data_IF_067847080368
#
_entry.id   IF_067847080368
#
_cell.length_a   1.000
_cell.length_b   1.000
_cell.length_c   1.000
_cell.angle_alpha   90.00
_cell.angle_beta   90.00
_cell.angle_gamma   90.00
#
_symmetry.space_group_name_H-M   'P 1'
#
loop_
_entity.id
_entity.type
_entity.pdbx_description
1 polymer ?
#
# COMPACT_ATOMS: atom_id res chain seq x y z
N UNK A 1 15.97 -37.99 -9.46
CA UNK A 1 16.98 -37.37 -9.56
C UNK A 1 18.09 -37.90 -9.72
N UNK A 2 19.07 -37.40 -10.56
CA UNK A 2 20.47 -38.27 -10.89
C UNK A 2 21.11 -38.87 -9.90
N UNK A 3 20.90 -40.07 -10.07
CA UNK A 3 22.56 -40.77 -9.11
C UNK A 3 23.55 -41.03 -10.03
N UNK A 4 24.64 -40.53 -9.58
CA UNK A 4 26.13 -41.38 -10.21
C UNK A 4 26.83 -42.07 -9.56
N UNK A 5 26.96 -43.54 -10.21
CA UNK A 5 27.85 -44.54 -9.61
C UNK A 5 29.33 -44.55 -10.06
N UNK A 6 30.10 -45.11 -9.21
CA UNK A 6 31.46 -45.46 -9.71
C UNK A 6 32.38 -45.69 -7.98
N UNK A 7 33.25 -46.34 -8.35
CA UNK A 7 34.31 -46.79 -7.77
C UNK A 7 34.99 -45.82 -7.16
N UNK A 8 35.42 -45.78 -5.73
CA UNK A 8 35.93 -45.08 -4.60
C UNK A 8 37.85 -45.65 -5.16
N UNK A 9 38.59 -44.47 -5.84
CA UNK A 9 39.61 -44.52 -5.74
C UNK A 9 40.74 -43.86 -4.72
N UNK A 10 40.62 -42.92 -3.96
CA UNK A 10 40.87 -42.09 -3.05
C UNK A 10 40.18 -42.04 -1.87
N UNK A 11 39.83 -41.99 -0.75
CA UNK A 11 39.17 -41.35 -0.02
C UNK A 11 39.81 -40.31 1.27
N UNK A 12 39.30 -39.30 1.58
CA UNK A 12 39.89 -38.10 2.43
C UNK A 12 38.77 -38.15 3.21
N UNK A 13 38.18 -38.03 4.16
CA UNK A 13 37.68 -37.80 5.45
C UNK A 13 36.32 -38.52 5.47
N UNK A 14 35.66 -37.06 4.46
CA UNK A 14 34.56 -36.86 4.30
C UNK A 14 34.26 -36.37 2.58
N UNK A 15 35.42 -36.57 2.27
CA UNK A 15 35.37 -36.22 0.62
C UNK A 15 36.20 -37.94 -0.23
N UNK A 16 35.37 -38.53 -1.12
CA UNK A 16 36.14 -39.46 -2.07
C UNK A 16 36.09 -39.06 -3.42
N UNK A 17 37.24 -39.24 -4.35
CA UNK A 17 37.62 -39.85 -5.45
C UNK A 17 36.79 -40.82 -6.25
N UNK A 18 35.65 -40.53 -6.90
CA UNK A 18 35.45 -41.68 -7.33
C UNK A 18 35.37 -41.97 -9.00
N UNK A 19 35.71 -43.03 -9.52
CA UNK A 19 35.66 -43.50 -11.12
C UNK A 19 34.77 -44.09 -11.61
N UNK A 20 33.96 -43.32 -12.12
CA UNK A 20 32.38 -43.59 -12.87
C UNK A 20 32.62 -44.95 -13.95
N UNK A 21 31.17 -45.43 -13.99
CA UNK A 21 31.45 -45.89 -15.42
C UNK A 21 31.43 -45.74 -16.37
N UNK A 22 31.62 -44.61 -16.98
CA UNK A 22 31.64 -43.74 -18.28
C UNK A 22 33.29 -43.42 -18.09
N UNK A 23 34.34 -43.63 -17.11
CA UNK A 23 35.46 -43.42 -17.11
C UNK A 23 36.21 -42.19 -16.77
N UNK A 24 35.13 -41.37 -16.04
CA UNK A 24 35.53 -40.25 -15.73
C UNK A 24 35.63 -40.09 -14.09
N UNK A 25 37.14 -39.45 -13.89
CA UNK A 25 36.98 -39.38 -12.20
C UNK A 25 36.02 -38.03 -11.75
N UNK A 26 35.38 -38.27 -10.30
CA UNK A 26 34.58 -37.35 -10.10
C UNK A 26 34.85 -37.19 -8.48
N UNK A 27 34.71 -35.95 -8.10
CA UNK A 27 34.83 -36.01 -6.87
C UNK A 27 33.44 -35.39 -5.95
N UNK A 28 33.20 -36.37 -4.98
CA UNK A 28 31.98 -36.28 -4.25
C UNK A 28 32.28 -36.42 -2.72
N UNK A 29 31.01 -35.96 -2.32
CA UNK A 29 30.87 -35.23 -0.75
C UNK A 29 30.20 -36.67 0.17
N UNK A 30 30.49 -37.48 0.63
CA UNK A 30 29.82 -38.41 1.80
C UNK A 30 29.91 -38.53 2.83
N UNK A 31 28.80 -38.98 3.62
CA UNK A 31 28.48 -38.78 5.05
C UNK A 31 29.11 -39.60 5.67
N UNK A 32 29.58 -40.91 5.42
CA UNK A 32 30.46 -41.49 5.94
C UNK A 32 31.97 -41.90 5.04
N UNK A 33 32.85 -41.98 5.80
CA UNK A 33 34.59 -42.55 4.81
C UNK A 33 33.99 -44.12 4.01
N UNK A 34 33.98 -43.77 2.45
CA UNK A 34 34.53 -44.72 2.15
C UNK A 34 35.32 -45.83 1.74
N UNK A 35 35.67 -46.54 1.52
CA UNK A 35 37.02 -47.21 1.55
C UNK A 35 37.45 -47.23 0.02
N UNK A 36 38.67 -47.43 -0.30
CA UNK A 36 39.31 -47.52 -1.37
C UNK A 36 39.05 -48.78 -2.31
N UNK A 37 38.34 -48.72 -3.40
CA UNK A 37 37.54 -50.09 -3.67
C UNK A 37 35.85 -50.48 -3.39
N UNK A 38 35.42 -49.61 -3.06
CA UNK A 38 33.97 -49.34 -2.66
C UNK A 38 33.36 -49.26 -3.94
N UNK A 39 32.31 -49.74 -4.25
CA UNK A 39 31.38 -48.88 -4.94
C UNK A 39 29.79 -48.17 -4.15
N UNK A 40 29.92 -46.81 -4.69
CA UNK A 40 29.12 -45.77 -4.14
C UNK A 40 28.43 -45.10 -5.03
N UNK A 41 27.41 -44.74 -4.75
CA UNK A 41 26.03 -44.01 -5.39
C UNK A 41 26.31 -42.53 -4.78
N UNK A 42 26.20 -41.67 -5.14
CA UNK A 42 26.01 -40.27 -5.18
C UNK A 42 25.02 -39.96 -5.00
N UNK A 43 24.26 -38.71 -4.45
CA UNK A 43 22.96 -38.99 -5.29
C UNK A 43 23.33 -36.72 -5.37
N UNK A 44 23.13 -36.25 -6.48
CA UNK A 44 23.48 -34.96 -7.10
C UNK A 44 21.93 -34.31 -6.74
N UNK A 45 22.42 -33.19 -6.42
CA UNK A 45 21.18 -32.45 -6.77
C UNK A 45 21.47 -31.51 -7.93
N UNK A 46 20.66 -32.35 -9.12
CA UNK A 46 20.87 -31.77 -10.27
C UNK A 46 20.48 -30.09 -10.48
N UNK A 47 21.31 -29.34 -11.10
CA UNK A 47 21.38 -28.02 -11.66
C UNK A 47 19.82 -27.61 -11.96
N UNK A 48 19.65 -28.78 -12.87
CA UNK A 48 17.82 -28.36 -12.98
C UNK A 48 17.39 -27.76 -11.87
N UNK A 49 17.10 -28.78 -10.66
CA UNK A 49 16.08 -28.60 -9.51
C UNK A 49 15.99 -27.30 -9.05
N UNK A 50 17.86 -27.18 -8.66
CA UNK A 50 18.13 -25.36 -7.95
C UNK A 50 18.13 -24.37 -9.33
N UNK A 51 17.84 -24.61 -9.79
CA UNK A 51 17.14 -23.24 -11.31
C UNK A 51 15.35 -23.65 -11.20
N UNK A 52 14.64 -24.28 -10.71
CA UNK A 52 13.18 -24.49 -10.92
C UNK A 52 13.01 -23.56 -9.09
N UNK A 53 14.04 -24.10 -8.16
CA UNK A 53 13.17 -23.89 -7.23
C UNK A 53 13.90 -22.43 -7.28
N UNK A 54 14.85 -22.15 -7.72
CA UNK A 54 15.21 -20.38 -7.63
C UNK A 54 14.21 -19.67 -8.34
N UNK A 55 14.20 -20.58 -9.62
CA UNK A 55 12.89 -19.70 -10.32
C UNK A 55 11.02 -19.39 -9.77
N UNK A 56 11.27 -20.46 -9.19
CA UNK A 56 9.64 -20.27 -8.23
C UNK A 56 9.92 -19.32 -6.92
N UNK A 57 11.24 -19.47 -6.39
CA UNK A 57 11.38 -18.58 -5.24
C UNK A 57 11.56 -17.15 -5.96
N UNK A 58 11.77 -16.49 -7.15
CA UNK A 58 11.97 -15.17 -7.33
C UNK A 58 9.92 -14.66 -7.85
N UNK A 59 9.31 -16.06 -8.61
CA UNK A 59 8.12 -15.85 -9.27
C UNK A 59 7.23 -15.81 -7.35
N UNK A 60 7.43 -15.97 -6.07
CA UNK A 60 6.94 -15.69 -5.13
C UNK A 60 7.51 -14.77 -4.38
N UNK A 61 8.40 -13.94 -4.75
CA UNK A 61 8.97 -12.69 -4.16
C UNK A 61 8.24 -11.99 -4.97
N UNK A 62 7.75 -12.08 -6.43
CA UNK A 62 7.47 -11.00 -7.47
C UNK A 62 5.63 -10.77 -7.18
N UNK A 63 5.01 -12.17 -7.04
CA UNK A 63 4.04 -11.84 -6.79
C UNK A 63 3.54 -11.17 -5.23
N UNK A 64 4.31 -11.70 -4.39
CA UNK A 64 4.28 -11.24 -2.84
C UNK A 64 4.14 -9.38 -2.90
N UNK A 65 5.62 -8.81 -3.78
CA UNK A 65 5.50 -7.92 -4.25
C UNK A 65 4.49 -7.11 -4.33
N UNK A 66 3.62 -7.72 -5.64
CA UNK A 66 2.26 -7.38 -6.27
C UNK A 66 1.21 -7.15 -5.51
N UNK A 67 1.34 -7.73 -4.41
CA UNK A 67 -0.10 -7.99 -3.72
C UNK A 67 0.02 -7.00 -2.44
N UNK A 68 1.38 -6.79 -1.89
CA UNK A 68 2.00 -5.58 -1.19
C UNK A 68 1.67 -4.57 -1.73
N UNK A 69 1.80 -3.82 -3.20
CA UNK A 69 1.53 -3.11 -3.80
C UNK A 69 -0.07 -2.54 -4.03
N UNK A 70 -0.56 -3.45 -3.97
CA UNK A 70 -2.53 -3.06 -4.18
C UNK A 70 -2.86 -2.94 -2.43
N UNK A 71 -2.52 -3.63 -1.28
CA UNK A 71 -2.76 -3.54 -0.43
C UNK A 71 -2.83 -1.54 0.18
N UNK A 72 -3.89 -1.66 0.94
CA UNK A 72 -4.34 -0.83 1.77
C UNK A 72 -3.97 -0.63 2.61
N UNK A 73 -3.05 0.85 3.05
CA UNK A 73 -2.44 0.69 4.29
C UNK A 73 -3.21 1.87 5.40
N UNK A 74 -3.53 2.70 4.49
CA UNK A 74 -3.72 4.28 4.92
C UNK A 74 -4.71 4.92 3.87
N UNK A 75 -5.54 5.70 4.46
CA UNK A 75 -7.04 6.30 3.76
C UNK A 75 -6.67 7.61 4.29
N UNK A 76 -6.68 8.72 3.13
CA UNK A 76 -6.61 10.11 3.34
C UNK A 76 -7.88 10.62 2.59
N UNK A 77 -8.68 11.07 3.37
CA UNK A 77 -10.43 11.49 2.91
C UNK A 77 -9.97 13.14 2.71
N UNK A 78 -10.05 13.47 1.68
CA UNK A 78 -9.87 15.05 1.16
C UNK A 78 -11.63 15.75 1.11
N UNK A 79 -11.82 17.09 1.61
CA UNK A 79 -12.93 17.70 1.82
C UNK A 79 -12.41 19.12 1.65
N UNK A 80 -13.22 19.10 0.32
CA UNK A 80 -13.13 20.76 -0.13
C UNK A 80 -14.75 21.31 -0.46
N UNK A 81 -15.51 20.24 -0.43
CA UNK A 81 -16.82 20.15 -1.28
C UNK A 81 -16.38 20.82 -2.45
N UNK A 82 -16.38 19.62 -3.44
CA UNK A 82 -16.26 18.00 -3.57
C UNK A 82 -15.67 16.99 -2.42
N UNK A 83 -15.90 15.90 -2.33
CA UNK A 83 -15.20 15.06 -1.10
C UNK A 83 -15.18 13.99 -2.13
N UNK A 84 -13.61 13.64 -1.46
CA UNK A 84 -13.20 12.13 -2.00
C UNK A 84 -12.51 11.75 -0.97
N UNK A 85 -11.87 10.18 -1.47
CA UNK A 85 -11.52 9.49 -0.44
C UNK A 85 -10.47 8.67 -1.52
N UNK A 86 -9.07 8.38 -1.01
CA UNK A 86 -8.15 7.82 -0.98
C UNK A 86 -7.37 6.95 -0.40
N UNK A 87 -7.10 5.45 -0.83
CA UNK A 87 -7.10 4.45 -0.09
C UNK A 87 -5.08 4.33 -0.78
N UNK A 88 -4.32 4.21 0.11
CA UNK A 88 -2.83 4.96 0.19
C UNK A 88 -2.07 3.21 0.34
N UNK A 89 -1.19 2.97 -0.20
CA UNK A 89 -0.27 1.81 0.10
C UNK A 89 0.79 2.69 0.87
N UNK A 90 1.65 1.19 1.47
CA UNK A 90 2.62 1.80 1.80
C UNK A 90 3.95 2.36 1.03
N UNK A 91 3.97 2.79 0.47
CA UNK A 91 4.66 3.59 -1.10
C UNK A 91 3.85 5.27 -1.01
N UNK A 92 2.92 5.37 -0.12
CA UNK A 92 2.30 6.57 -0.16
C UNK A 92 1.64 6.57 -1.76
N UNK A 93 1.41 5.83 -2.60
CA UNK A 93 0.74 5.81 -3.76
C UNK A 93 -1.19 5.47 -3.52
N UNK A 94 -1.74 6.05 -4.15
CA UNK A 94 -3.38 6.11 -4.81
C UNK A 94 -3.59 4.99 -5.26
N UNK A 95 -4.39 3.75 -4.46
CA UNK A 95 -4.47 2.23 -5.31
C UNK A 95 -6.01 2.05 -5.06
N UNK A 96 -6.99 3.14 -3.99
CA UNK A 96 -8.41 3.06 -4.17
C UNK A 96 -8.65 4.40 -4.48
N UNK A 97 -9.75 4.71 -4.74
CA UNK A 97 -10.23 5.89 -4.63
C UNK A 97 -11.98 5.95 -4.63
N UNK A 98 -12.50 6.53 -3.85
CA UNK A 98 -14.11 6.60 -3.68
C UNK A 98 -14.18 7.92 -3.65
N UNK A 99 -15.77 8.55 -4.03
CA UNK A 99 -16.30 9.84 -4.05
C UNK A 99 -17.23 9.79 -2.96
N UNK A 100 -17.18 10.11 -1.97
CA UNK A 100 -18.12 10.68 -0.76
C UNK A 100 -19.57 11.39 -0.95
N UNK A 101 -19.43 12.04 -2.01
CA UNK A 101 -20.63 13.18 -2.38
C UNK A 101 -20.78 13.34 -4.02
N UNK A 102 -21.70 13.88 -4.26
CA UNK A 102 -22.05 13.94 -6.10
C UNK A 102 -20.89 14.95 -6.57
N UNK A 103 -20.62 15.63 -6.07
CA UNK A 103 -19.42 16.96 -6.48
C UNK A 103 -18.21 15.88 -6.82
N UNK A 104 -18.04 15.03 -5.24
CA UNK A 104 -16.81 14.44 -5.50
C UNK A 104 -16.81 13.24 -6.46
N UNK A 105 -17.74 12.69 -7.17
CA UNK A 105 -17.89 12.03 -8.14
C UNK A 105 -17.42 12.71 -9.67
N UNK A 106 -18.03 14.18 -9.68
CA UNK A 106 -17.84 15.00 -10.67
C UNK A 106 -16.38 14.88 -11.13
N UNK A 107 -15.54 15.12 -9.64
CA UNK A 107 -14.48 15.68 -9.77
C UNK A 107 -13.47 14.51 -10.30
N UNK A 108 -13.64 13.42 -9.35
CA UNK A 108 -12.96 11.98 -10.46
C UNK A 108 -13.27 11.75 -11.22
N UNK A 109 -14.50 12.08 -12.19
CA UNK A 109 -14.61 12.04 -13.90
C UNK A 109 -13.63 12.99 -14.61
N UNK A 110 -13.29 14.01 -14.09
CA UNK A 110 -12.15 15.58 -14.10
C UNK A 110 -10.38 14.93 -14.01
N UNK A 111 -10.61 14.33 -12.69
CA UNK A 111 -9.09 13.55 -12.63
C UNK A 111 -8.75 12.09 -12.41
N UNK A 112 -7.45 11.91 -12.74
CA UNK A 112 -7.25 10.74 -12.76
C UNK A 112 -5.84 10.87 -12.00
N UNK A 113 -6.40 9.90 -10.75
CA UNK A 113 -5.84 9.79 -9.17
C UNK A 113 -4.87 8.22 -8.72
N UNK A 114 -5.56 7.53 -9.51
CA UNK A 114 -5.14 6.29 -9.64
C UNK A 114 -3.30 5.72 -9.84
N UNK A 115 -2.64 5.46 -8.64
CA UNK A 115 -1.09 5.37 -9.50
C UNK A 115 -0.81 6.31 -8.92
N UNK A 116 -0.87 7.93 -8.91
CA UNK A 116 -0.19 8.55 -8.56
C UNK A 116 0.28 8.48 -6.95
N UNK A 117 1.11 9.39 -6.24
CA UNK A 117 1.76 9.98 -5.13
C UNK A 117 0.45 10.58 -4.72
N UNK A 118 0.21 10.25 -3.24
CA UNK A 118 -0.58 11.26 -2.52
C UNK A 118 -0.24 13.07 -2.80
N UNK A 119 0.92 13.14 -2.84
CA UNK A 119 1.16 14.94 -3.12
C UNK A 119 0.56 15.39 -4.69
N UNK A 120 1.31 14.59 -5.57
CA UNK A 120 0.25 14.88 -6.93
C UNK A 120 -0.91 14.47 -7.15
N UNK A 121 -1.83 13.60 -6.19
CA UNK A 121 -3.07 13.35 -6.08
C UNK A 121 -3.67 14.34 -6.11
N UNK A 122 -3.42 15.07 -4.28
CA UNK A 122 -4.10 16.04 -3.80
C UNK A 122 -3.71 17.41 -4.48
N UNK A 123 -2.30 17.86 -4.75
CA UNK A 123 -2.40 19.29 -6.15
C UNK A 123 -3.37 18.84 -7.53
N UNK A 124 -3.23 17.84 -7.96
CA UNK A 124 -4.64 17.25 -8.74
C UNK A 124 -5.96 17.83 -8.39
N UNK A 125 -6.08 17.64 -7.17
CA UNK A 125 -7.26 17.38 -6.56
C UNK A 125 -7.42 19.15 -6.35
N UNK A 126 -6.76 19.73 -5.63
CA UNK A 126 -6.94 21.31 -5.24
C UNK A 126 -6.82 22.06 -6.64
N UNK A 127 -5.92 22.12 -7.81
CA UNK A 127 -5.95 22.39 -8.38
C UNK A 127 -7.45 22.27 -9.52
N UNK A 128 -8.33 21.17 -9.77
CA UNK A 128 -9.09 20.89 -10.35
C UNK A 128 -10.81 21.57 -9.30
N UNK A 129 -10.77 21.72 -8.38
CA UNK A 129 -11.16 22.01 -7.08
C UNK A 129 -11.34 23.55 -7.41
N UNK A 130 -9.91 24.83 -7.39
CA UNK A 130 -10.24 25.68 -7.76
C UNK A 130 -10.54 26.32 -9.14
N UNK A 131 -9.91 24.59 -9.99
CA UNK A 131 -10.54 25.15 -11.94
C UNK A 131 -11.82 25.33 -11.72
N UNK A 132 -12.54 24.50 -11.02
CA UNK A 132 -14.01 25.09 -11.10
C UNK A 132 -14.86 24.95 -10.05
N UNK A 133 -14.56 26.43 -9.34
CA UNK A 133 -15.05 27.21 -8.23
C UNK A 133 -15.23 26.44 -6.98
N UNK A 134 -14.93 25.44 -6.90
CA UNK A 134 -15.34 24.49 -5.46
C UNK A 134 -14.55 25.34 -4.18
N UNK A 135 -13.41 26.12 -4.22
CA UNK A 135 -12.51 26.76 -3.85
C UNK A 135 -12.60 28.17 -3.78
N UNK A 136 -13.70 29.28 -2.68
CA UNK A 136 -13.69 30.42 -3.08
C UNK A 136 -12.57 31.18 -2.99
N UNK A 137 -12.24 32.41 -3.57
CA UNK A 137 -10.89 33.50 -3.23
C UNK A 137 -10.92 33.51 -2.02
N UNK A 138 -11.75 33.74 -0.89
CA UNK A 138 -11.73 33.95 0.78
C UNK A 138 -12.14 32.99 1.29
N UNK A 139 -12.33 32.29 2.40
CA UNK A 139 -12.84 31.57 3.51
C UNK A 139 -12.92 30.25 3.15
N UNK A 140 -12.33 29.93 1.94
CA UNK A 140 -12.58 28.38 1.71
C UNK A 140 -11.58 27.54 3.03
N UNK A 141 -12.14 25.77 2.49
CA UNK A 141 -12.04 25.45 3.92
C UNK A 141 -11.37 23.81 2.85
N UNK A 142 -9.78 23.32 3.23
CA UNK A 142 -9.72 21.95 3.06
C UNK A 142 -9.13 21.67 4.15
N UNK A 143 -9.96 20.20 4.21
CA UNK A 143 -10.22 18.93 5.47
C UNK A 143 -9.43 17.98 4.66
N UNK A 144 -8.14 17.55 5.64
CA UNK A 144 -7.96 16.22 5.30
C UNK A 144 -7.45 15.29 6.84
N UNK A 145 -8.54 14.56 6.55
CA UNK A 145 -8.53 13.37 7.35
C UNK A 145 -7.93 12.38 7.01
N UNK A 146 -6.62 12.05 7.84
CA UNK A 146 -6.34 9.98 7.76
C UNK A 146 -6.35 9.36 8.45
N UNK A 147 -6.85 8.41 8.15
CA UNK A 147 -7.17 6.76 8.83
C UNK A 147 -6.36 5.69 8.48
N UNK A 148 -5.73 4.73 9.72
CA UNK A 148 -5.23 3.39 8.80
C UNK A 148 -6.08 2.86 9.27
N UNK A 149 -5.93 1.91 7.92
CA UNK A 149 -6.22 0.77 7.38
C UNK A 149 -6.32 -0.52 8.23
N UNK A 150 -4.78 -0.60 8.75
CA UNK A 150 -4.26 -1.68 9.47
C UNK A 150 -3.12 -1.13 10.65
N UNK A 151 -2.55 -2.00 10.92
CA UNK A 151 -1.60 -2.24 12.47
C UNK A 151 -0.19 -1.34 11.50
N UNK A 152 0.12 -1.76 10.43
CA UNK A 152 1.18 -1.30 9.54
C UNK A 152 0.76 0.53 9.37
N UNK A 153 -0.46 0.41 8.91
CA UNK A 153 -0.84 1.93 8.68
C UNK A 153 -0.82 2.89 10.06
N UNK A 154 -0.87 2.67 10.62
CA UNK A 154 -0.48 3.33 12.26
C UNK A 154 1.08 4.08 11.75
N UNK A 155 1.68 3.13 11.61
CA UNK A 155 3.11 4.26 11.41
C UNK A 155 3.05 5.36 10.35
N UNK A 156 2.56 4.63 9.17
CA UNK A 156 2.48 5.86 8.06
C UNK A 156 1.57 6.59 8.05
N UNK A 157 0.58 6.78 8.81
CA UNK A 157 -0.39 7.75 9.26
C UNK A 157 0.36 8.85 9.86
N UNK A 158 1.19 8.66 11.39
CA UNK A 158 1.95 9.63 11.77
C UNK A 158 3.24 10.09 11.09
N UNK A 159 3.92 9.53 9.80
CA UNK A 159 4.74 10.20 8.91
C UNK A 159 3.88 11.18 7.59
N UNK A 160 2.72 10.55 7.42
CA UNK A 160 2.24 11.07 6.20
C UNK A 160 1.48 12.50 6.45
N UNK A 161 1.23 12.36 7.80
CA UNK A 161 0.48 13.78 8.10
C UNK A 161 1.21 15.02 8.18
N UNK A 162 2.31 14.88 8.97
CA UNK A 162 3.08 16.65 8.49
C UNK A 162 3.70 16.77 6.89
N UNK A 163 3.92 15.64 6.17
CA UNK A 163 4.30 15.62 5.32
C UNK A 163 2.96 16.66 4.06
N UNK A 164 1.98 16.12 3.87
CA UNK A 164 0.49 16.71 3.85
C UNK A 164 0.06 17.76 4.18
N UNK A 165 0.08 18.33 5.02
CA UNK A 165 0.22 19.38 5.56
C UNK A 165 1.07 20.30 4.84
N UNK A 166 2.36 20.11 4.95
CA UNK A 166 3.35 21.18 4.47
C UNK A 166 3.00 21.21 2.43
N UNK A 167 2.77 19.69 2.15
CA UNK A 167 2.50 19.75 0.47
C UNK A 167 1.29 20.50 0.14
N UNK A 168 0.38 20.54 1.04
CA UNK A 168 -0.96 21.11 0.58
C UNK A 168 -0.80 22.84 1.21
N UNK A 169 -0.24 23.36 1.68
CA UNK A 169 0.07 24.79 2.30
C UNK A 169 0.86 25.03 0.91
N UNK A 170 2.02 24.61 0.41
CA UNK A 170 2.86 24.90 -1.15
C UNK A 170 1.99 24.75 -2.04
N UNK A 171 0.80 23.63 -2.33
CA UNK A 171 0.15 24.17 -3.14
C UNK A 171 -0.92 25.21 -3.51
N UNK A 172 -1.60 25.63 -1.89
CA UNK A 172 -2.32 27.00 -1.63
C UNK A 172 -1.70 27.67 -2.19
N UNK A 173 0.08 27.93 -1.78
CA UNK A 173 0.66 29.08 -1.69
C UNK A 173 0.93 29.64 -3.38
N UNK A 174 0.90 28.51 -4.52
CA UNK A 174 1.24 28.67 -5.40
C UNK A 174 -0.19 29.49 -6.10
N UNK A 175 -1.17 28.75 -5.26
CA UNK A 175 -2.78 29.68 -5.89
C UNK A 175 -3.09 31.19 -5.47
N UNK A 176 -1.89 32.08 -5.75
CA UNK A 176 -1.68 33.40 -5.07
C UNK A 176 -3.49 33.72 -4.69
N UNK A 177 -4.25 33.55 -5.44
CA UNK A 177 -6.22 34.07 -5.66
C UNK A 177 -6.61 33.52 -4.67
N UNK A 178 -6.27 32.33 -3.62
CA UNK A 178 -7.12 31.82 -3.63
C UNK A 178 -6.78 31.39 -2.06
N UNK A 179 -7.62 31.66 -0.62
CA UNK A 179 -7.40 31.71 0.80
C UNK A 179 -7.93 30.69 1.30
N UNK A 180 -7.63 29.81 2.05
CA UNK A 180 -8.50 28.94 2.33
C UNK A 180 -7.79 28.32 4.00
N UNK A 181 -8.82 28.03 4.34
CA UNK A 181 -8.00 27.12 6.06
C UNK A 181 -7.71 25.76 5.40
N UNK A 182 -6.33 25.05 6.18
CA UNK A 182 -5.82 24.11 5.42
C UNK A 182 -5.92 23.06 6.99
N UNK A 183 -6.78 22.16 6.94
CA UNK A 183 -6.68 21.35 8.56
C UNK A 183 -6.65 19.83 8.17
N UNK A 184 -5.27 19.32 8.89
CA UNK A 184 -5.26 17.96 8.55
C UNK A 184 -5.22 17.07 9.90
N UNK A 185 -6.19 16.18 9.91
CA UNK A 185 -6.66 15.40 11.36
C UNK A 185 -6.35 14.09 11.25
N UNK A 186 -5.58 13.33 12.59
CA UNK A 186 -5.71 11.98 12.38
C UNK A 186 -6.66 11.33 12.85
N UNK A 187 -7.45 10.49 12.18
CA UNK A 187 -8.79 9.45 12.80
C UNK A 187 -8.24 8.40 12.91
N UNK A 188 -9.11 7.76 13.93
CA UNK A 188 -9.15 6.29 14.11
C UNK A 188 -9.97 5.38 13.05
N UNK A 189 -9.44 3.92 13.14
CA UNK A 189 -10.03 3.31 11.78
C UNK A 189 -11.58 3.08 12.64
N UNK A 190 -11.75 2.99 13.52
CA UNK A 190 -13.22 3.05 14.34
C UNK A 190 -14.32 3.67 12.75
N UNK A 191 -13.85 5.05 12.92
CA UNK A 191 -14.40 6.24 12.87
C UNK A 191 -15.13 5.69 11.11
N UNK A 192 -13.87 5.41 10.49
CA UNK A 192 -14.13 5.06 8.62
C UNK A 192 -15.56 4.31 8.60
N UNK A 193 -15.46 3.10 9.39
CA UNK A 193 -16.81 2.01 9.01
C UNK A 193 -18.09 2.68 8.66
N UNK A 194 -17.69 3.70 10.23
CA UNK A 194 -19.27 4.18 10.83
C UNK A 194 -19.45 5.08 9.72
N UNK A 195 -18.68 5.93 9.31
CA UNK A 195 -18.54 7.14 8.54
C UNK A 195 -19.11 6.74 6.63
N UNK A 196 -18.58 5.88 6.42
CA UNK A 196 -19.06 5.29 5.14
C UNK A 196 -20.33 4.85 4.92
N UNK A 197 -20.39 3.52 6.54
CA UNK A 197 -21.98 3.26 6.03
C UNK A 197 -23.12 4.07 6.56
N UNK A 198 -22.52 5.29 6.87
CA UNK A 198 -23.73 6.59 6.96
C UNK A 198 -23.87 7.42 6.07
N UNK A 199 -23.07 7.16 5.11
CA UNK A 199 -22.82 8.16 3.49
C UNK A 199 -22.09 9.68 4.09
N UNK A 200 -21.81 9.97 5.46
CA UNK A 200 -21.21 10.92 6.30
C UNK A 200 -19.38 11.23 6.13
N UNK A 201 -19.29 12.42 5.47
CA UNK A 201 -17.36 12.79 5.37
C UNK A 201 -17.28 13.13 7.04
N UNK A 202 -15.96 12.72 7.56
CA UNK A 202 -15.61 12.83 8.50
C UNK A 202 -15.52 14.62 9.33
N UNK A 203 -15.66 15.41 8.35
CA UNK A 203 -16.25 16.82 8.73
C UNK A 203 -17.57 16.39 9.51
N UNK A 204 -18.46 16.15 8.98
CA UNK A 204 -19.99 16.30 9.43
C UNK A 204 -19.98 15.51 10.64
N UNK A 205 -19.15 14.82 11.37
CA UNK A 205 -18.81 14.34 12.80
C UNK A 205 -18.18 15.55 13.76
N UNK A 206 -17.50 16.47 13.57
CA UNK A 206 -16.69 17.54 14.02
C UNK A 206 -17.43 18.80 14.12
N UNK A 207 -19.14 18.62 13.52
CA UNK A 207 -19.93 19.69 13.44
C UNK A 207 -20.54 19.41 14.95
N UNK A 208 -20.49 19.59 16.28
CA UNK A 208 -21.24 19.17 17.50
C UNK A 208 -23.25 19.21 16.44
N UNK A 209 -23.63 18.24 16.77
CA UNK A 209 -25.16 18.18 16.64
C UNK A 209 -25.91 19.59 17.27
N UNK A 210 -26.18 20.35 16.17
CA UNK A 210 -27.28 21.07 16.48
C UNK A 210 -28.97 20.55 16.13
N UNK A 211 -28.93 19.98 18.03
CA UNK A 211 -30.06 19.52 18.52
C UNK A 211 -31.96 20.67 17.54
N UNK A 212 -31.79 20.69 16.39
CA UNK A 212 -33.57 21.13 15.60
C UNK A 212 -33.99 20.90 15.91
N UNK A 213 -34.35 20.24 17.09
CA UNK A 213 -35.53 19.52 17.53
C UNK A 213 -36.29 20.36 18.37
N UNK A 214 -36.25 21.91 18.60
CA UNK A 214 -37.23 22.18 19.11
C UNK A 214 -37.57 23.73 18.63
N UNK A 215 -38.51 23.78 18.07
CA UNK A 215 -39.58 25.25 17.44
C UNK A 215 -40.24 24.56 16.54
N UNK A 216 -41.25 23.61 17.05
CA UNK A 216 -42.48 23.90 16.19
C UNK A 216 -43.67 23.19 16.94
N UNK A 217 -45.04 23.80 17.02
CA UNK A 217 -45.76 23.31 17.98
C UNK A 217 -46.08 24.02 18.91
N UNK A 218 -46.79 25.29 19.79
CA UNK A 218 -48.21 24.88 18.87
C UNK A 218 -48.07 26.73 19.54
N UNK A 219 -48.51 27.61 18.36
CA UNK A 219 -49.96 28.63 18.31
C UNK A 219 -50.90 28.22 17.79
N UNK A 220 -52.04 28.09 18.45
CA UNK A 220 -53.42 27.95 18.05
C UNK A 220 -54.05 27.71 19.45
N UNK A 221 -54.15 29.11 19.98
CA UNK A 221 -55.80 29.71 20.36
C UNK A 221 -56.19 28.98 21.94
N UNK A 222 -56.88 30.29 22.70
CA UNK A 222 -57.40 29.72 23.65
C UNK A 222 -57.45 29.31 25.11
#
# INVERSE_FOLDING_TARGET
>A
MPTVKGVVMESRGHEAVILTRSGQFKRVRQRKPAAVGEEITHREWGKELALYLAATAILFLVTWRIVDFFTVCVYATVEINPAIEMGLNSAQRVVKVTPLNEEGQALLRATHLKGNKVDKALEKVISVSVARGYLPRSGGRVLITVVPSNNKGRGLQEEIIPHLRTRVNQVMAEHKEVTAQVDVVKSASRTRKENVERGRTPATKSLPATDGSRSCETLSEI
#
